data_IF_999791759949
#
_entry.id   IF_999791759949
#
_cell.length_a   1.000
_cell.length_b   1.000
_cell.length_c   1.000
_cell.angle_alpha   90.00
_cell.angle_beta   90.00
_cell.angle_gamma   90.00
#
_symmetry.space_group_name_H-M   'P 1'
#
loop_
_entity.id
_entity.type
_entity.pdbx_description
1 polymer ?
#
# COMPACT_ATOMS: atom_id res chain seq x y z
N UNK A 1 -2.57 -29.58 -5.66
CA UNK A 1 -3.72 -30.07 -4.89
C UNK A 1 -4.92 -30.31 -5.78
N UNK A 2 -5.76 -31.26 -6.10
CA UNK A 2 -6.56 -31.07 -6.98
C UNK A 2 -7.89 -30.27 -6.15
N UNK A 3 -8.40 -29.56 -6.50
CA UNK A 3 -10.00 -28.70 -6.23
C UNK A 3 -10.99 -29.80 -6.74
N UNK A 4 -11.59 -30.57 -5.77
CA UNK A 4 -13.03 -30.98 -5.71
C UNK A 4 -13.75 -29.70 -5.63
N UNK A 5 -15.23 -29.32 -6.75
CA UNK A 5 -15.74 -28.48 -6.50
C UNK A 5 -16.95 -29.12 -5.81
N UNK A 6 -17.47 -28.78 -4.67
CA UNK A 6 -18.62 -29.69 -3.82
C UNK A 6 -20.00 -27.94 -4.26
N UNK A 7 -20.87 -28.70 -5.47
CA UNK A 7 -22.24 -27.75 -5.00
C UNK A 7 -23.11 -28.04 -4.00
N UNK A 8 -23.35 -27.02 -3.22
CA UNK A 8 -24.91 -27.58 -2.02
C UNK A 8 -25.69 -27.16 -2.69
N UNK A 9 -26.43 -28.18 -2.84
CA UNK A 9 -28.31 -28.31 -3.71
C UNK A 9 -28.98 -27.78 -2.02
N UNK A 10 -29.86 -26.53 -1.69
CA UNK A 10 -30.55 -26.76 -0.83
C UNK A 10 -31.75 -27.14 -1.31
N UNK A 11 -31.73 -27.99 -0.09
CA UNK A 11 -33.33 -28.87 0.24
C UNK A 11 -34.48 -28.30 -0.03
N UNK A 12 -35.33 -27.78 -0.80
CA UNK A 12 -36.67 -27.03 -0.19
C UNK A 12 -37.54 -27.84 0.46
N UNK A 13 -37.85 -27.16 1.83
CA UNK A 13 -39.09 -27.93 2.59
C UNK A 13 -40.13 -27.25 2.25
N UNK A 14 -40.89 -28.12 1.63
CA UNK A 14 -42.46 -27.67 1.03
C UNK A 14 -43.37 -27.62 2.46
N UNK A 15 -44.01 -26.68 2.61
CA UNK A 15 -45.16 -26.38 3.38
C UNK A 15 -46.53 -26.08 1.94
N UNK A 16 -47.18 -27.26 2.19
CA UNK A 16 -48.74 -26.63 0.92
C UNK A 16 -50.22 -26.86 2.28
N UNK A 17 -51.00 -26.27 1.66
CA UNK A 17 -52.64 -26.11 2.03
C UNK A 17 -52.73 -24.45 3.00
N UNK A 18 -53.79 -23.90 2.93
CA UNK A 18 -54.97 -23.58 1.88
C UNK A 18 -55.65 -22.09 1.60
N UNK A 19 -55.44 -21.85 -0.11
CA UNK A 19 -56.57 -21.06 -0.78
C UNK A 19 -57.32 -20.37 -0.33
N UNK A 20 -57.24 -18.96 -0.71
CA UNK A 20 -58.21 -18.30 -1.74
C UNK A 20 -58.56 -16.81 -1.82
N UNK A 21 -58.41 -17.21 -3.79
CA UNK A 21 -58.91 -16.66 -4.99
C UNK A 21 -58.55 -14.96 -5.23
N UNK A 22 -57.71 -14.78 -6.37
CA UNK A 22 -58.45 -13.84 -7.09
C UNK A 22 -57.53 -12.14 -7.13
N UNK A 23 -56.42 -12.55 -7.94
CA UNK A 23 -56.31 -10.74 -8.60
C UNK A 23 -54.98 -11.22 -9.63
N UNK A 24 -55.24 -10.93 -10.76
CA UNK A 24 -54.13 -10.52 -12.35
C UNK A 24 -53.66 -9.76 -11.76
N UNK A 25 -52.00 -9.65 -11.55
CA UNK A 25 -51.10 -8.64 -12.22
C UNK A 25 -49.89 -9.19 -12.69
N UNK A 26 -49.04 -9.16 -13.81
CA UNK A 26 -48.24 -9.96 -14.55
C UNK A 26 -47.25 -8.98 -13.96
N UNK A 27 -46.26 -9.61 -12.54
CA UNK A 27 -45.03 -8.64 -12.44
C UNK A 27 -44.24 -9.70 -13.33
N UNK A 28 -43.24 -9.17 -14.21
CA UNK A 28 -42.25 -9.41 -14.60
C UNK A 28 -41.36 -9.69 -13.64
N UNK A 29 -40.65 -10.98 -13.28
CA UNK A 29 -39.54 -11.08 -12.26
C UNK A 29 -38.49 -10.69 -13.16
N UNK A 30 -37.43 -10.06 -12.64
CA UNK A 30 -36.29 -9.37 -13.30
C UNK A 30 -35.34 -10.53 -12.52
N UNK A 31 -34.74 -11.31 -13.36
CA UNK A 31 -33.99 -12.29 -12.85
C UNK A 31 -32.83 -11.22 -12.57
N UNK A 32 -32.75 -10.94 -11.05
CA UNK A 32 -31.41 -10.51 -10.35
C UNK A 32 -30.28 -11.53 -10.91
N UNK A 33 -29.29 -11.42 -11.62
CA UNK A 33 -28.01 -12.15 -11.53
C UNK A 33 -26.89 -11.99 -10.22
N UNK A 34 -27.32 -13.01 -10.07
CA UNK A 34 -26.05 -13.07 -8.43
C UNK A 34 -25.31 -12.78 -8.33
N UNK A 35 -24.62 -11.65 -8.65
CA UNK A 35 -23.08 -11.47 -8.71
C UNK A 35 -22.64 -12.11 -7.35
N UNK A 36 -21.91 -13.75 -8.09
CA UNK A 36 -20.98 -14.50 -6.88
C UNK A 36 -19.80 -13.71 -6.89
N UNK A 37 -19.82 -12.53 -5.80
CA UNK A 37 -18.42 -11.72 -5.24
C UNK A 37 -18.05 -13.41 -5.04
N UNK A 38 -16.61 -13.10 -5.38
CA UNK A 38 -15.70 -14.13 -4.79
C UNK A 38 -14.41 -13.14 -3.48
N UNK A 39 -15.13 -13.55 -2.70
CA UNK A 39 -14.81 -13.01 -1.68
C UNK A 39 -13.58 -13.65 -1.15
N UNK A 40 -12.66 -13.35 -1.88
CA UNK A 40 -11.60 -14.52 -1.08
C UNK A 40 -10.83 -13.92 0.61
N UNK A 41 -11.50 -14.11 1.22
CA UNK A 41 -11.28 -13.87 2.79
C UNK A 41 -10.23 -15.08 3.17
N UNK A 42 -8.81 -14.55 3.38
CA UNK A 42 -7.73 -15.47 4.16
C UNK A 42 -7.39 -16.36 3.80
N UNK A 43 -6.32 -16.47 2.90
CA UNK A 43 -5.42 -17.20 2.97
C UNK A 43 -4.40 -16.67 1.49
N UNK A 44 -3.84 -16.14 1.94
CA UNK A 44 -2.07 -15.87 1.02
C UNK A 44 -2.02 -14.96 -0.01
N UNK A 45 -1.12 -14.23 -0.31
CA UNK A 45 -0.90 -13.19 -1.18
C UNK A 45 -1.03 -14.07 -2.79
N UNK A 46 -1.99 -14.78 -3.12
CA UNK A 46 -1.91 -15.42 -4.38
C UNK A 46 -1.86 -14.30 -5.77
N UNK A 47 -1.78 -14.84 -6.83
CA UNK A 47 -1.23 -14.30 -7.70
C UNK A 47 -1.79 -15.03 -8.63
N UNK A 48 -2.99 -14.27 -9.69
CA UNK A 48 -3.43 -14.94 -10.70
C UNK A 48 -2.52 -15.16 -11.59
N UNK A 49 -2.47 -16.23 -12.42
CA UNK A 49 -1.34 -16.61 -13.63
C UNK A 49 -2.39 -16.27 -15.05
N UNK A 50 -1.53 -15.60 -15.84
CA UNK A 50 -2.29 -15.19 -16.77
C UNK A 50 -1.49 -15.40 -18.14
N UNK A 51 -2.57 -15.39 -19.03
CA UNK A 51 -1.44 -15.75 -20.39
C UNK A 51 -2.15 -14.77 -20.86
N UNK A 52 -1.63 -13.66 -21.82
CA UNK A 52 -1.79 -12.54 -22.91
C UNK A 52 -1.87 -13.10 -24.15
N UNK A 53 -3.23 -13.04 -25.02
CA UNK A 53 -3.62 -13.83 -26.21
C UNK A 53 -3.71 -12.16 -27.12
N UNK A 54 -2.81 -12.06 -27.93
CA UNK A 54 -3.49 -10.93 -28.48
C UNK A 54 -3.79 -11.72 -30.25
N UNK A 55 -4.97 -10.55 -30.42
CA UNK A 55 -5.31 -11.16 -31.71
C UNK A 55 -5.08 -10.43 -32.72
N UNK A 56 -5.51 -10.75 -34.06
CA UNK A 56 -5.01 -10.60 -35.79
C UNK A 56 -4.55 -8.81 -35.67
N UNK A 57 -6.36 -8.07 -35.10
CA UNK A 57 -6.23 -6.68 -34.78
C UNK A 57 -5.03 -6.34 -34.26
N UNK A 58 -4.50 -6.34 -33.05
CA UNK A 58 -3.74 -6.16 -32.41
C UNK A 58 -2.33 -6.54 -32.64
N UNK A 59 -2.12 -7.61 -32.81
CA UNK A 59 -0.46 -7.87 -33.88
C UNK A 59 -0.42 -7.07 -35.06
N UNK A 60 -1.10 -6.93 -35.60
CA UNK A 60 -1.04 -6.34 -36.85
C UNK A 60 -0.28 -4.88 -36.63
N UNK A 61 -0.84 -3.97 -35.51
CA UNK A 61 -0.09 -2.58 -35.38
C UNK A 61 1.10 -2.53 -34.63
N UNK A 62 1.63 -1.37 -35.57
CA UNK A 62 3.17 -1.32 -35.79
C UNK A 62 4.17 -0.79 -34.45
N UNK A 63 3.15 -0.76 -33.06
CA UNK A 63 3.70 -0.54 -32.00
C UNK A 63 3.10 -1.66 -31.07
N UNK A 64 2.67 -2.75 -31.47
CA UNK A 64 1.92 -3.97 -30.85
C UNK A 64 2.87 -4.54 -29.75
N UNK A 65 4.17 -4.69 -30.27
CA UNK A 65 5.72 -5.61 -29.28
C UNK A 65 5.72 -4.74 -28.58
N UNK A 66 5.62 -3.26 -28.53
CA UNK A 66 6.15 -1.96 -27.76
C UNK A 66 4.86 -1.84 -26.59
N UNK A 67 3.47 -2.28 -26.97
CA UNK A 67 2.78 -2.08 -26.33
C UNK A 67 2.56 -3.86 -25.32
N UNK A 68 2.61 -4.65 -25.66
CA UNK A 68 3.38 -6.17 -24.81
C UNK A 68 3.90 -5.56 -24.02
N UNK A 69 5.20 -5.43 -24.01
CA UNK A 69 6.16 -4.64 -22.94
C UNK A 69 5.78 -4.14 -21.87
N UNK A 70 4.45 -3.10 -22.33
CA UNK A 70 4.31 -2.23 -21.27
C UNK A 70 3.34 -2.93 -20.44
N UNK A 71 2.26 -3.86 -20.78
CA UNK A 71 0.94 -4.86 -20.73
C UNK A 71 1.98 -5.80 -19.99
N UNK A 72 2.74 -6.17 -19.96
CA UNK A 72 3.28 -6.97 -19.16
C UNK A 72 4.37 -6.51 -17.70
N UNK A 73 5.09 -5.46 -17.70
CA UNK A 73 5.05 -4.36 -17.09
C UNK A 73 4.04 -3.86 -16.06
N UNK A 74 3.18 -3.58 -16.37
CA UNK A 74 2.11 -3.58 -15.23
C UNK A 74 1.01 -4.27 -14.77
N UNK A 75 1.30 -5.55 -15.77
CA UNK A 75 0.22 -6.78 -15.03
C UNK A 75 1.37 -7.43 -13.50
N UNK A 76 2.88 -7.70 -14.29
CA UNK A 76 3.87 -7.97 -13.21
C UNK A 76 4.13 -7.22 -11.89
N UNK A 77 3.89 -5.85 -11.83
CA UNK A 77 4.30 -4.33 -11.14
C UNK A 77 2.93 -3.92 -10.33
N UNK A 78 1.69 -4.43 -11.04
CA UNK A 78 0.28 -4.48 -9.79
C UNK A 78 0.98 -5.36 -8.42
N UNK A 79 1.18 -6.44 -8.95
CA UNK A 79 1.54 -7.57 -7.35
C UNK A 79 0.44 -8.59 -7.54
N UNK A 80 -0.40 -8.62 -8.72
CA UNK A 80 -1.58 -9.62 -8.62
C UNK A 80 -1.49 -10.85 -10.09
N UNK A 81 -0.73 -10.32 -10.40
CA UNK A 81 -0.68 -11.13 -11.86
C UNK A 81 0.87 -11.94 -11.74
N UNK A 82 0.78 -13.56 -12.55
CA UNK A 82 1.83 -13.47 -13.02
C UNK A 82 1.83 -13.95 -14.17
N UNK A 83 2.57 -13.96 -15.34
CA UNK A 83 2.05 -14.04 -16.82
C UNK A 83 2.97 -14.64 -17.35
N UNK A 84 2.50 -15.49 -18.12
CA UNK A 84 2.84 -16.23 -19.41
C UNK A 84 3.96 -15.51 -19.91
N UNK A 85 5.18 -16.32 -20.05
CA UNK A 85 6.45 -15.57 -20.82
C UNK A 85 7.03 -14.40 -20.31
N UNK A 86 6.64 -13.91 -19.08
CA UNK A 86 6.79 -12.36 -18.66
C UNK A 86 8.29 -12.01 -18.76
N UNK A 87 8.52 -10.80 -18.79
CA UNK A 87 9.95 -10.38 -19.12
C UNK A 87 10.66 -10.38 -17.59
N UNK A 88 9.49 -10.47 -16.69
CA UNK A 88 10.26 -10.12 -15.30
C UNK A 88 10.33 -11.52 -14.76
N UNK A 89 11.82 -12.29 -14.09
CA UNK A 89 11.34 -13.55 -13.80
C UNK A 89 10.42 -13.62 -12.97
N UNK A 90 10.19 -12.90 -11.44
CA UNK A 90 9.51 -12.61 -10.31
C UNK A 90 8.26 -12.88 -10.42
N UNK A 91 7.86 -12.85 -11.76
CA UNK A 91 6.63 -12.42 -12.46
C UNK A 91 5.91 -13.70 -13.39
N UNK A 92 6.96 -14.49 -13.52
CA UNK A 92 6.98 -15.21 -14.69
C UNK A 92 6.42 -16.91 -13.82
N UNK A 93 4.81 -17.23 -14.67
CA UNK A 93 4.26 -18.26 -14.61
C UNK A 93 5.17 -19.66 -14.02
N UNK A 94 5.17 -20.62 -13.48
CA UNK A 94 5.85 -21.56 -13.29
C UNK A 94 5.38 -22.20 -14.49
N UNK A 95 4.17 -22.46 -15.68
CA UNK A 95 4.52 -23.37 -16.73
C UNK A 95 2.64 -23.35 -17.45
N UNK A 96 2.66 -23.62 -18.50
CA UNK A 96 1.44 -23.83 -19.18
C UNK A 96 -0.01 -24.03 -18.03
N UNK A 97 0.25 -25.02 -16.79
CA UNK A 97 -0.26 -25.57 -16.33
C UNK A 97 -1.46 -24.92 -15.04
N UNK A 98 -0.75 -23.41 -14.76
CA UNK A 98 -0.83 -22.33 -14.02
C UNK A 98 -1.23 -21.73 -14.27
N UNK A 99 -2.12 -21.27 -15.83
CA UNK A 99 -2.49 -20.50 -16.30
C UNK A 99 -4.05 -20.48 -15.72
N UNK A 100 -4.93 -19.18 -15.08
CA UNK A 100 -6.31 -19.15 -14.18
C UNK A 100 -7.06 -18.65 -15.11
N UNK A 101 -6.51 -17.38 -15.98
CA UNK A 101 -7.27 -16.73 -16.91
C UNK A 101 -6.35 -16.43 -18.42
N UNK A 102 -7.20 -15.78 -19.11
CA UNK A 102 -6.20 -15.21 -20.30
C UNK A 102 -7.01 -13.95 -20.57
N UNK A 103 -5.82 -12.86 -21.19
CA UNK A 103 -6.20 -11.44 -21.60
C UNK A 103 -6.61 -11.69 -22.38
N UNK A 104 -7.55 -11.54 -23.57
CA UNK A 104 -6.86 -11.10 -25.30
C UNK A 104 -7.02 -9.43 -25.36
N UNK A 105 -6.71 -9.48 -26.24
CA UNK A 105 -5.98 -8.27 -26.39
C UNK A 105 -6.34 -8.21 -27.96
N UNK A 106 -7.17 -6.81 -28.02
CA UNK A 106 -8.13 -6.89 -29.53
C UNK A 106 -7.88 -5.25 -29.68
N UNK A 107 -7.36 -4.38 -31.15
CA UNK A 107 -7.74 -3.24 -31.31
C UNK A 107 -9.59 -3.31 -32.03
N UNK A 108 -9.96 -1.97 -31.20
CA UNK A 108 -11.68 -1.75 -31.80
C UNK A 108 -11.56 -0.79 -32.78
N UNK A 109 -12.45 -0.46 -33.70
CA UNK A 109 -12.63 1.06 -34.65
C UNK A 109 -13.41 1.16 -34.07
N UNK A 110 -14.19 1.96 -33.33
CA UNK A 110 -15.84 2.48 -33.46
C UNK A 110 -15.85 3.75 -34.03
N UNK A 111 -17.32 3.47 -35.26
CA UNK A 111 -17.66 4.26 -36.29
C UNK A 111 -19.00 5.32 -35.32
N UNK A 112 -18.96 6.27 -36.34
CA UNK A 112 -20.56 7.52 -35.69
C UNK A 112 -21.60 6.97 -36.80
N UNK A 113 -22.51 7.34 -36.65
CA UNK A 113 -23.41 7.17 -37.73
C UNK A 113 -22.99 7.53 -39.04
N UNK A 114 -22.59 8.98 -39.05
CA UNK A 114 -21.96 9.20 -40.51
C UNK A 114 -20.69 8.18 -41.53
N UNK A 115 -20.53 6.64 -40.75
CA UNK A 115 -19.51 6.18 -40.86
C UNK A 115 -18.01 6.67 -40.94
N UNK A 116 -17.72 7.38 -40.04
CA UNK A 116 -16.54 8.31 -39.65
C UNK A 116 -15.94 7.69 -38.80
N UNK A 117 -14.90 7.44 -38.63
CA UNK A 117 -13.74 6.79 -37.69
C UNK A 117 -13.89 7.38 -36.98
N UNK A 118 -14.45 7.32 -35.49
CA UNK A 118 -14.66 8.03 -34.21
C UNK A 118 -13.86 8.40 -33.38
N UNK A 119 -13.06 7.02 -33.22
CA UNK A 119 -12.18 6.64 -32.26
C UNK A 119 -11.60 4.97 -32.27
N UNK A 120 -10.53 4.70 -31.99
CA UNK A 120 -9.74 3.55 -31.42
C UNK A 120 -9.90 3.15 -30.26
N UNK A 121 -9.73 1.88 -29.68
CA UNK A 121 -9.91 1.47 -28.60
C UNK A 121 -8.82 0.31 -28.35
N UNK A 122 -8.22 0.58 -27.36
CA UNK A 122 -7.62 -1.25 -26.92
C UNK A 122 -8.60 -1.69 -26.10
N UNK A 123 -8.80 -2.95 -26.20
CA UNK A 123 -9.20 -3.77 -25.41
C UNK A 123 -8.39 -4.77 -24.52
N UNK A 124 -8.73 -4.91 -23.59
CA UNK A 124 -8.18 -6.55 -22.85
C UNK A 124 -9.47 -7.02 -21.93
N UNK A 125 -9.44 -7.80 -22.79
CA UNK A 125 -10.70 -9.10 -21.97
C UNK A 125 -10.19 -10.17 -21.40
N UNK A 126 -11.07 -9.46 -19.67
CA UNK A 126 -10.22 -11.00 -19.09
C UNK A 126 -11.34 -12.15 -19.67
N UNK A 127 -10.90 -13.56 -19.99
CA UNK A 127 -11.32 -14.68 -20.59
C UNK A 127 -11.10 -15.69 -19.49
N UNK A 128 -12.08 -16.91 -19.31
CA UNK A 128 -11.65 -18.18 -18.53
C UNK A 128 -10.28 -18.97 -19.29
N UNK A 129 -10.42 -20.06 -18.86
CA UNK A 129 -9.12 -20.46 -19.70
C UNK A 129 -9.20 -21.85 -20.52
N UNK A 130 -10.63 -21.47 -21.08
CA UNK A 130 -11.28 -21.92 -22.09
C UNK A 130 -11.34 -21.02 -23.19
N UNK A 131 -11.43 -19.35 -22.98
CA UNK A 131 -11.17 -18.22 -24.09
C UNK A 131 -12.48 -17.66 -24.14
N UNK A 132 -13.60 -18.47 -22.98
CA UNK A 132 -14.83 -17.59 -22.53
C UNK A 132 -14.74 -16.31 -22.07
N UNK A 133 -15.19 -15.11 -22.46
CA UNK A 133 -15.04 -14.13 -22.30
C UNK A 133 -15.97 -13.44 -20.68
N UNK A 134 -14.92 -13.04 -19.77
CA UNK A 134 -15.46 -12.77 -18.49
C UNK A 134 -16.32 -11.35 -18.41
N UNK A 135 -15.44 -10.34 -18.51
CA UNK A 135 -15.48 -8.96 -18.88
C UNK A 135 -13.97 -8.16 -19.80
N UNK A 136 -14.97 -7.25 -20.41
CA UNK A 136 -14.10 -6.83 -21.01
C UNK A 136 -13.56 -5.30 -20.44
N UNK A 137 -12.60 -4.78 -20.76
CA UNK A 137 -12.26 -3.49 -20.25
C UNK A 137 -11.79 -2.39 -21.65
N UNK A 138 -11.56 -1.67 -21.58
CA UNK A 138 -12.08 -0.29 -22.64
C UNK A 138 -10.67 0.45 -22.69
N UNK A 139 -9.67 0.91 -23.36
CA UNK A 139 -8.96 1.99 -23.37
C UNK A 139 -9.32 2.68 -24.69
N UNK A 140 -9.99 4.05 -24.39
CA UNK A 140 -10.06 4.77 -25.54
C UNK A 140 -8.42 4.93 -26.22
N UNK A 141 -7.77 5.21 -27.64
CA UNK A 141 -6.84 5.60 -27.65
C UNK A 141 -6.72 6.59 -28.13
N UNK A 142 -6.98 7.96 -27.30
CA UNK A 142 -7.06 9.75 -27.88
C UNK A 142 -6.21 9.98 -28.71
N UNK A 143 -6.19 10.58 -29.53
CA UNK A 143 -5.70 11.07 -30.66
C UNK A 143 -4.76 9.91 -31.18
N UNK A 144 -5.09 8.62 -31.14
CA UNK A 144 -4.07 7.54 -31.96
C UNK A 144 -3.15 7.03 -30.87
N UNK A 145 -3.10 7.39 -29.58
CA UNK A 145 -2.05 7.38 -29.25
C UNK A 145 -2.11 6.50 -27.37
N UNK A 146 -1.24 5.44 -27.32
CA UNK A 146 -1.56 4.77 -25.93
C UNK A 146 -0.58 6.11 -24.92
N UNK A 147 -1.67 5.55 -23.91
CA UNK A 147 -1.39 6.42 -22.38
C UNK A 147 -0.80 4.51 -21.50
N UNK A 148 0.52 4.94 -21.04
CA UNK A 148 0.72 4.37 -19.71
C UNK A 148 0.17 4.68 -18.71
N UNK A 149 -0.63 5.91 -18.50
CA UNK A 149 -0.99 6.17 -16.95
C UNK A 149 -2.96 5.41 -17.54
N UNK A 150 -3.36 5.48 -18.70
CA UNK A 150 -4.39 4.97 -18.62
C UNK A 150 -5.09 3.50 -18.61
N UNK A 151 -3.72 2.76 -19.36
CA UNK A 151 -3.23 1.47 -18.86
C UNK A 151 -3.24 1.03 -17.27
N UNK A 152 -2.18 1.80 -16.53
CA UNK A 152 -2.28 1.47 -15.09
C UNK A 152 -4.06 1.74 -14.53
N UNK A 153 -4.36 2.60 -14.61
CA UNK A 153 -6.03 2.50 -14.76
C UNK A 153 -7.00 1.44 -14.68
N UNK A 154 -6.69 0.81 -15.96
CA UNK A 154 -7.58 -0.20 -16.97
C UNK A 154 -6.80 -1.37 -15.52
N UNK A 155 -5.71 -1.40 -15.67
CA UNK A 155 -5.33 -2.75 -15.03
C UNK A 155 -5.61 -2.60 -13.25
N UNK A 156 -5.53 -1.15 -12.49
CA UNK A 156 -6.58 -1.28 -11.54
C UNK A 156 -7.57 -1.45 -11.23
N UNK A 157 -8.35 -1.17 -12.31
CA UNK A 157 -9.61 -2.01 -12.16
C UNK A 157 -10.23 -2.98 -11.93
N UNK A 158 -9.47 -3.75 -13.14
CA UNK A 158 -9.20 -4.94 -13.25
C UNK A 158 -8.77 -5.85 -11.89
N UNK A 159 -7.81 -5.34 -11.57
CA UNK A 159 -7.19 -5.80 -10.39
C UNK A 159 -8.49 -5.86 -9.20
N UNK A 160 -9.20 -4.80 -9.01
CA UNK A 160 -10.28 -4.54 -8.26
C UNK A 160 -11.25 -5.32 -8.36
N UNK A 161 -11.59 -5.72 -9.94
CA UNK A 161 -13.03 -6.42 -10.15
C UNK A 161 -12.60 -8.22 -9.62
N UNK A 162 -11.47 -8.73 -9.41
CA UNK A 162 -10.99 -10.01 -9.62
C UNK A 162 -10.71 -10.02 -8.19
N UNK A 163 -10.47 -8.86 -7.20
CA UNK A 163 -10.26 -9.31 -5.95
C UNK A 163 -10.67 -8.14 -4.75
N UNK A 164 -11.60 -7.73 -5.21
CA UNK A 164 -12.20 -6.38 -4.00
C UNK A 164 -11.06 -5.70 -3.76
N UNK A 165 -9.71 -5.35 -4.12
CA UNK A 165 -8.71 -4.30 -3.40
C UNK A 165 -8.59 -3.30 -4.86
N UNK A 166 -8.59 -1.88 -4.18
CA UNK A 166 -8.16 -1.19 -5.41
C UNK A 166 -6.49 -1.30 -6.05
N UNK A 167 -6.20 -1.34 -7.21
CA UNK A 167 -5.12 -1.44 -7.33
C UNK A 167 -4.20 -0.35 -7.16
N UNK A 168 -2.83 -1.02 -6.97
CA UNK A 168 -1.96 0.35 -6.35
C UNK A 168 -1.13 1.06 -7.70
N UNK A 169 -1.01 0.66 -8.85
CA UNK A 169 -0.72 1.20 -10.36
C UNK A 169 -0.27 2.83 -10.56
N UNK A 170 0.70 3.58 -10.44
CA UNK A 170 0.52 5.03 -10.64
C UNK A 170 0.65 5.70 -9.13
N UNK A 171 0.21 4.82 -8.36
CA UNK A 171 0.05 5.47 -7.04
C UNK A 171 0.98 6.04 -6.24
N UNK A 172 1.24 6.99 -5.09
CA UNK A 172 2.36 7.21 -4.64
C UNK A 172 2.56 7.37 -3.12
N UNK A 173 4.31 6.74 -3.10
CA UNK A 173 4.74 7.24 -1.90
C UNK A 173 6.11 8.41 -1.74
N UNK A 174 5.14 9.27 -0.42
CA UNK A 174 6.12 9.50 0.23
C UNK A 174 7.32 9.48 0.60
N UNK A 175 8.62 10.00 0.60
CA UNK A 175 9.97 9.75 1.78
C UNK A 175 10.58 10.76 1.57
N UNK A 176 11.28 10.56 3.21
CA UNK A 176 12.56 11.22 3.19
C UNK A 176 13.86 11.79 2.72
N UNK A 177 13.92 12.64 1.87
CA UNK A 177 15.09 12.61 0.44
C UNK A 177 16.22 13.46 1.35
N UNK A 178 17.74 13.49 1.43
CA UNK A 178 18.67 14.10 1.55
C UNK A 178 19.77 14.39 0.58
N UNK A 179 19.72 15.24 -0.10
CA UNK A 179 20.72 15.78 -0.96
C UNK A 179 22.00 15.78 -0.26
N UNK A 180 23.21 16.21 -1.42
CA UNK A 180 24.51 16.48 -0.08
C UNK A 180 24.54 17.98 -0.66
N UNK A 181 24.75 18.45 0.37
CA UNK A 181 24.84 19.69 1.16
C UNK A 181 23.77 20.45 1.23
N UNK A 182 22.45 19.80 1.59
CA UNK A 182 21.20 20.25 1.42
C UNK A 182 20.58 19.79 2.50
N UNK A 183 19.79 20.34 3.18
CA UNK A 183 18.91 19.80 4.46
C UNK A 183 17.64 18.45 3.89
N UNK A 184 17.26 17.39 4.87
CA UNK A 184 16.84 16.71 4.66
C UNK A 184 15.00 17.24 4.07
N UNK A 185 14.56 16.78 3.31
CA UNK A 185 13.23 17.56 2.63
C UNK A 185 12.67 15.79 2.71
N UNK A 186 11.02 16.14 2.60
CA UNK A 186 9.90 15.39 2.09
C UNK A 186 9.82 15.45 0.45
N UNK A 187 9.93 14.24 -0.15
CA UNK A 187 9.38 14.09 -1.53
C UNK A 187 8.78 13.22 -1.66
N UNK A 188 7.71 12.98 -3.55
CA UNK A 188 7.13 12.22 -3.60
C UNK A 188 7.82 11.50 -4.81
N UNK A 189 6.97 10.28 -5.38
CA UNK A 189 7.06 9.74 -6.46
C UNK A 189 6.60 8.94 -6.94
N UNK A 190 6.04 7.89 -8.08
CA UNK A 190 4.39 7.23 -8.23
C UNK A 190 5.58 5.56 -8.43
N UNK A 191 4.72 4.64 -8.10
CA UNK A 191 5.24 3.45 -8.15
C UNK A 191 6.15 2.37 -9.20
N UNK A 192 6.05 3.79 -10.37
CA UNK A 192 6.58 3.33 -11.52
C UNK A 192 8.37 4.21 -11.81
N UNK A 193 8.94 5.04 -9.94
CA UNK A 193 9.81 5.76 -10.33
C UNK A 193 10.05 7.03 -11.32
N UNK A 194 8.81 7.34 -11.63
CA UNK A 194 8.25 8.68 -12.48
C UNK A 194 7.65 9.53 -11.49
N UNK A 195 7.83 11.00 -11.59
CA UNK A 195 7.38 12.43 -11.31
C UNK A 195 7.74 12.14 -9.84
N UNK A 196 9.07 12.57 -9.66
CA UNK A 196 9.87 12.75 -8.32
C UNK A 196 10.10 14.16 -8.16
N UNK A 197 9.31 15.00 -6.97
CA UNK A 197 8.93 15.90 -6.42
C UNK A 197 8.98 16.11 -5.04
N UNK A 198 9.71 16.98 -5.14
CA UNK A 198 9.59 17.67 -3.28
C UNK A 198 7.74 18.12 -3.06
N UNK A 199 8.01 17.64 -1.83
CA UNK A 199 6.26 17.93 -0.72
C UNK A 199 6.59 18.93 -0.31
N UNK A 200 8.08 19.07 0.67
CA UNK A 200 8.86 20.03 1.93
C UNK A 200 10.01 21.11 1.34
N UNK A 201 9.44 22.26 1.64
CA UNK A 201 11.00 23.53 1.59
C UNK A 201 12.34 22.93 2.47
N UNK A 202 13.51 23.03 1.75
CA UNK A 202 14.31 22.91 2.34
C UNK A 202 14.92 24.18 3.31
N UNK A 203 14.28 24.72 3.98
CA UNK A 203 14.47 25.88 4.73
C UNK A 203 14.67 25.15 6.16
N UNK A 204 14.32 24.02 6.53
CA UNK A 204 13.86 23.07 7.90
C UNK A 204 14.43 21.72 7.21
N UNK A 205 15.05 20.94 8.17
CA UNK A 205 15.42 19.77 7.93
C UNK A 205 13.61 18.76 8.14
N UNK A 206 13.10 18.46 7.10
CA UNK A 206 11.65 17.47 7.43
C UNK A 206 12.08 16.04 7.08
N UNK A 207 11.10 15.10 8.04
CA UNK A 207 11.11 14.05 8.29
C UNK A 207 10.19 12.86 8.17
N UNK A 208 10.09 11.91 8.70
CA UNK A 208 9.01 11.19 8.92
C UNK A 208 7.59 11.80 8.61
N UNK A 209 7.29 11.30 7.16
CA UNK A 209 6.22 11.75 6.65
C UNK A 209 4.94 10.65 6.83
N UNK A 210 3.79 11.25 7.17
CA UNK A 210 2.69 10.24 7.01
C UNK A 210 1.45 10.59 6.47
N UNK A 211 0.66 9.85 5.26
CA UNK A 211 -0.36 10.24 4.73
C UNK A 211 -1.09 10.19 5.00
N UNK A 212 -2.72 10.94 5.19
CA UNK A 212 -3.58 10.30 5.82
C UNK A 212 -4.50 9.73 5.10
N UNK A 213 -5.07 8.66 6.05
CA UNK A 213 -6.10 7.87 5.52
C UNK A 213 -6.85 8.31 4.22
N UNK A 214 -7.32 9.13 3.79
CA UNK A 214 -7.63 9.33 2.36
C UNK A 214 -6.75 9.75 1.30
N UNK A 215 -5.68 9.65 1.96
CA UNK A 215 -4.21 10.03 1.07
C UNK A 215 -4.54 11.76 0.34
N UNK A 216 -5.17 12.46 1.02
CA UNK A 216 -5.33 13.84 0.52
C UNK A 216 -5.21 15.01 1.40
N UNK A 217 -4.20 14.75 2.51
CA UNK A 217 -3.02 15.32 3.13
C UNK A 217 -2.26 14.41 3.59
N UNK A 218 -1.07 15.33 4.06
CA UNK A 218 0.09 14.69 4.93
C UNK A 218 0.77 15.55 5.84
N UNK A 219 1.47 14.70 7.19
CA UNK A 219 2.13 15.03 7.87
C UNK A 219 3.06 14.72 8.04
N UNK A 220 3.91 15.44 8.32
CA UNK A 220 5.47 15.40 8.75
C UNK A 220 6.25 16.18 10.19
N UNK A 221 7.97 15.37 10.28
CA UNK A 221 8.32 16.38 11.55
C UNK A 221 9.25 17.33 10.91
N UNK A 222 9.10 18.21 11.48
CA UNK A 222 10.29 19.11 11.05
C UNK A 222 11.06 19.97 12.16
N UNK A 223 12.82 20.03 12.05
CA UNK A 223 13.48 20.09 12.86
C UNK A 223 13.96 21.52 12.48
N UNK A 224 13.95 22.90 12.58
CA UNK A 224 14.39 23.96 12.52
C UNK A 224 15.38 24.36 14.47
N UNK A 225 15.94 25.63 13.75
CA UNK A 225 16.25 26.34 15.12
C UNK A 225 15.08 26.89 16.12
N UNK A 226 14.03 26.96 15.95
CA UNK A 226 12.84 27.31 17.06
C UNK A 226 12.01 25.77 17.47
N UNK A 227 13.22 24.64 17.01
CA UNK A 227 12.70 23.65 18.17
C UNK A 227 11.94 22.77 16.54
N UNK A 228 11.13 21.97 17.25
CA UNK A 228 10.32 20.45 16.30
C UNK A 228 9.03 20.94 16.14
N UNK A 229 8.51 20.99 14.81
CA UNK A 229 7.11 20.35 14.96
C UNK A 229 6.64 19.96 13.90
N UNK A 230 5.37 19.44 14.02
CA UNK A 230 4.62 18.58 13.22
C UNK A 230 3.59 19.52 12.57
N UNK A 231 4.00 19.37 10.77
CA UNK A 231 3.40 20.29 10.11
C UNK A 231 2.17 19.47 9.12
N UNK A 232 0.99 19.98 8.68
CA UNK A 232 0.24 19.34 8.05
C UNK A 232 0.15 20.47 7.09
N UNK A 233 0.35 19.53 5.46
CA UNK A 233 0.04 19.65 4.34
C UNK A 233 -1.18 18.73 3.11
N UNK A 234 -2.48 19.64 3.14
CA UNK A 234 -3.38 19.56 2.45
C UNK A 234 -3.24 19.28 1.03
N UNK A 235 -2.04 19.96 0.59
CA UNK A 235 -1.54 20.14 -1.06
C UNK A 235 -2.65 21.53 -1.90
N UNK A 236 -3.82 21.69 -1.02
CA UNK A 236 -4.81 23.24 -1.53
C UNK A 236 -4.08 24.75 -0.81
N UNK A 237 -3.56 24.65 0.44
CA UNK A 237 -3.33 25.31 1.52
C UNK A 237 -1.88 25.43 1.33
N UNK A 238 -1.27 26.67 1.86
CA UNK A 238 0.13 26.43 2.61
C UNK A 238 0.05 25.58 3.87
N UNK A 239 1.34 24.85 4.00
CA UNK A 239 1.02 23.82 4.87
C UNK A 239 1.30 24.48 6.56
N UNK A 240 0.57 24.32 7.11
CA UNK A 240 0.51 24.92 8.59
C UNK A 240 1.20 23.85 9.97
N UNK A 241 1.84 24.60 10.90
CA UNK A 241 2.05 23.64 11.87
C UNK A 241 1.02 23.59 12.88
N UNK A 242 0.64 22.44 13.32
CA UNK A 242 -0.33 22.03 13.73
C UNK A 242 0.29 21.37 15.26
N UNK A 243 1.28 21.26 15.88
CA UNK A 243 2.39 20.94 16.78
C UNK A 243 3.83 21.85 16.78
N UNK A 244 3.90 22.10 17.90
CA UNK A 244 5.30 22.44 18.06
C UNK A 244 5.50 21.95 19.36
N UNK A 245 7.00 21.82 19.70
CA UNK A 245 7.79 21.64 21.09
C UNK A 245 7.52 23.01 21.88
N UNK A 246 7.49 23.20 23.07
CA UNK A 246 7.64 23.52 24.18
C UNK A 246 8.87 24.06 24.34
N UNK A 247 9.84 25.05 24.05
CA UNK A 247 11.07 25.59 24.18
C UNK A 247 11.35 26.36 25.55
N UNK A 248 10.00 27.05 25.87
CA UNK A 248 10.07 27.51 26.86
C UNK A 248 9.80 26.97 28.39
N UNK A 249 9.70 25.92 28.69
CA UNK A 249 10.16 24.86 29.56
C UNK A 249 11.92 24.50 29.95
N UNK A 250 12.36 25.34 30.69
CA UNK A 250 13.70 25.17 30.42
C UNK A 250 14.75 24.43 29.64
N UNK A 251 15.81 25.40 29.46
CA UNK A 251 17.53 24.78 28.54
C UNK A 251 17.63 23.87 28.49
N UNK A 252 17.37 22.58 29.26
CA UNK A 252 17.29 21.37 29.30
C UNK A 252 16.41 20.27 28.57
N UNK A 253 15.19 21.07 28.47
CA UNK A 253 14.03 19.84 27.56
C UNK A 253 14.38 20.05 25.74
N UNK A 254 15.21 19.28 25.62
CA UNK A 254 15.31 19.15 24.46
C UNK A 254 13.61 18.34 23.78
N UNK A 255 12.83 19.17 23.88
CA UNK A 255 11.33 18.38 23.97
C UNK A 255 11.68 18.29 22.16
N UNK A 256 11.73 16.62 22.02
CA UNK A 256 11.65 15.90 20.36
C UNK A 256 10.23 15.50 20.30
N UNK A 257 9.83 15.89 19.10
CA UNK A 257 8.53 15.17 18.76
C UNK A 257 8.81 15.18 17.66
N UNK A 258 8.47 13.53 17.33
CA UNK A 258 7.98 13.18 16.04
C UNK A 258 6.15 12.25 15.81
N UNK A 259 5.84 12.56 14.53
CA UNK A 259 5.42 11.58 13.95
C UNK A 259 5.89 10.54 13.09
N UNK A 260 6.01 9.25 13.60
CA UNK A 260 6.33 8.31 12.74
C UNK A 260 5.44 7.19 12.96
N UNK A 261 5.45 6.51 11.66
CA UNK A 261 3.89 5.35 11.30
C UNK A 261 2.78 6.14 11.24
N UNK A 262 1.90 4.88 10.74
CA UNK A 262 0.40 5.72 9.80
C UNK A 262 -0.48 5.76 11.46
N UNK A 263 0.11 7.19 12.27
CA UNK A 263 -0.58 7.05 12.90
C UNK A 263 -1.76 7.85 13.03
N UNK A 264 -2.85 8.12 11.95
CA UNK A 264 -3.50 9.09 12.10
C UNK A 264 -4.91 7.83 12.96
N UNK A 265 -5.89 8.51 13.72
CA UNK A 265 -6.51 7.98 14.58
C UNK A 265 -8.49 8.84 14.25
N UNK A 266 -9.24 7.72 14.32
CA UNK A 266 -10.35 8.88 14.36
C UNK A 266 -10.55 8.99 13.09
N UNK A 267 -10.48 8.19 12.01
CA UNK A 267 -10.89 9.03 10.66
C UNK A 267 -9.65 10.05 10.09
N UNK A 268 -9.14 10.21 10.53
CA UNK A 268 -7.42 11.11 10.02
C UNK A 268 -8.15 12.68 11.53
N UNK A 269 -8.91 12.56 12.25
CA UNK A 269 -9.38 13.68 13.36
C UNK A 269 -8.36 13.50 13.97
N UNK A 270 -7.76 12.54 14.47
CA UNK A 270 -6.61 12.80 15.67
C UNK A 270 -5.36 12.04 15.07
N UNK A 271 -4.15 12.25 15.81
CA UNK A 271 -3.08 11.75 15.49
C UNK A 271 -2.32 10.96 16.96
N UNK A 272 -1.65 9.76 16.46
CA UNK A 272 -0.70 8.96 17.61
C UNK A 272 0.66 9.75 17.34
N UNK A 273 1.10 10.54 18.36
CA UNK A 273 2.57 11.24 18.81
C UNK A 273 3.39 10.65 19.54
N UNK A 274 4.81 10.51 18.81
CA UNK A 274 5.66 10.94 19.99
C UNK A 274 5.81 12.02 20.59
N UNK A 275 6.15 12.34 21.90
CA UNK A 275 6.48 13.55 22.52
C UNK A 275 7.47 13.39 23.88
N UNK A 276 8.42 14.49 23.53
CA UNK A 276 9.33 14.22 25.06
C UNK A 276 8.60 15.08 25.76
N UNK A 277 8.12 15.06 26.92
CA UNK A 277 7.80 16.02 27.84
C UNK A 277 8.93 15.45 29.55
N UNK A 278 8.51 16.50 29.78
CA UNK A 278 9.45 16.30 31.31
C UNK A 278 10.44 15.53 31.42
N UNK A 279 11.74 15.45 30.61
CA UNK A 279 12.42 14.40 30.29
C UNK A 279 11.78 12.92 29.62
N UNK A 280 10.62 12.24 29.78
CA UNK A 280 10.62 10.86 29.28
C UNK A 280 9.64 11.61 27.64
N UNK A 281 10.25 9.98 27.20
CA UNK A 281 9.39 10.18 25.51
C UNK A 281 8.49 9.07 25.74
N UNK A 282 7.15 9.45 25.72
CA UNK A 282 5.82 8.65 25.24
C UNK A 282 4.98 8.77 24.26
N UNK A 283 3.83 8.02 23.91
CA UNK A 283 2.96 8.48 23.20
C UNK A 283 1.91 9.31 23.85
N UNK A 284 1.52 10.19 22.87
CA UNK A 284 -0.12 10.64 22.89
C UNK A 284 -0.96 10.50 21.81
N UNK A 285 -2.15 10.68 22.67
CA UNK A 285 -3.21 11.23 20.94
C UNK A 285 -2.97 12.84 20.85
N UNK A 286 -3.20 13.56 19.74
CA UNK A 286 -3.19 14.60 19.40
C UNK A 286 -4.82 14.87 19.07
N UNK A 287 -5.60 15.43 19.00
CA UNK A 287 -6.78 16.13 18.19
C UNK A 287 -6.17 17.88 17.67
N UNK A 288 -6.28 17.97 16.66
CA UNK A 288 -5.79 18.75 15.50
C UNK A 288 -7.16 19.94 15.80
N UNK A 289 -7.73 19.37 16.23
CA UNK A 289 -9.27 20.80 16.09
C UNK A 289 -9.50 21.48 17.78
N UNK A 290 -9.47 20.55 18.37
CA UNK A 290 -9.19 21.07 19.40
C UNK A 290 -7.80 21.15 20.93
N UNK A 291 -7.05 21.03 19.43
CA UNK A 291 -5.57 21.07 20.15
C UNK A 291 -5.44 20.49 21.31
N UNK A 292 -5.77 19.66 21.69
CA UNK A 292 -5.50 18.60 22.42
C UNK A 292 -4.62 17.54 22.68
N UNK A 293 -3.81 17.16 23.84
CA UNK A 293 -3.24 16.54 24.02
C UNK A 293 -3.98 14.98 25.13
N UNK A 294 -3.60 13.96 24.32
CA UNK A 294 -3.48 12.75 25.51
C UNK A 294 -3.15 12.13 25.66
N UNK A 295 -2.40 11.70 27.09
CA UNK A 295 -0.95 10.63 27.12
C UNK A 295 -1.77 9.49 27.16
N UNK A 296 -0.91 8.48 26.27
CA UNK A 296 -1.27 6.96 25.90
C UNK A 296 -0.39 6.21 26.83
N UNK A 297 0.90 6.47 26.83
CA UNK A 297 1.67 5.65 27.75
C UNK A 297 2.09 6.46 28.80
N UNK A 298 2.59 5.52 29.84
CA UNK A 298 3.45 6.02 31.01
C UNK A 298 4.22 5.26 31.64
N UNK A 299 4.95 4.60 30.90
CA UNK A 299 6.30 3.68 31.66
C UNK A 299 7.66 4.70 31.57
N UNK A 300 8.38 4.72 32.11
CA UNK A 300 9.89 4.91 32.35
C UNK A 300 10.88 4.76 31.35
N UNK A 301 10.19 3.92 30.32
CA UNK A 301 10.87 3.45 29.06
C UNK A 301 10.13 4.37 28.38
N UNK A 302 11.44 4.55 27.08
CA UNK A 302 11.57 5.63 25.86
C UNK A 302 10.53 4.59 25.23
N UNK A 303 9.05 4.98 24.95
CA UNK A 303 7.81 4.17 24.17
C UNK A 303 7.67 5.54 22.63
N UNK A 304 8.00 4.75 21.26
CA UNK A 304 8.19 5.91 20.22
C UNK A 304 7.52 5.12 18.77
N UNK A 305 7.47 5.48 17.52
CA UNK A 305 6.82 5.02 16.25
C UNK A 305 6.13 4.14 16.66
N UNK A 306 4.77 4.93 16.79
CA UNK A 306 3.32 4.53 17.22
C UNK A 306 2.89 4.01 15.81
N UNK A 307 2.56 3.34 15.52
CA UNK A 307 1.28 2.65 14.00
C UNK A 307 0.19 2.18 14.59
N UNK A 308 -0.96 2.87 14.33
CA UNK A 308 -2.21 2.17 14.78
C UNK A 308 -2.55 1.04 13.01
N UNK A 309 -3.75 0.27 14.45
CA UNK A 309 -4.43 -0.86 13.46
C UNK A 309 -5.56 -0.32 12.53
N UNK A 310 -6.07 -0.81 11.01
CA UNK A 310 -6.83 -0.12 10.47
C UNK A 310 -8.31 -0.10 10.97
N UNK A 311 -8.75 -1.03 11.72
CA UNK A 311 -9.85 -0.77 12.93
C UNK A 311 -9.83 0.21 13.87
N UNK A 312 -8.84 0.98 14.20
CA UNK A 312 -8.40 1.94 15.19
C UNK A 312 -8.55 1.11 16.55
N UNK A 313 -8.14 0.22 16.93
CA UNK A 313 -8.53 -0.59 18.04
C UNK A 313 -6.94 -0.93 19.22
N UNK A 314 -6.15 -1.11 17.98
CA UNK A 314 -4.77 -1.68 18.27
C UNK A 314 -3.51 -0.73 17.96
N UNK A 315 -2.73 -0.60 19.05
CA UNK A 315 -1.50 0.70 18.43
C UNK A 315 -0.46 -0.16 18.65
N UNK A 316 0.73 -0.22 17.60
CA UNK A 316 2.00 -0.99 17.79
C UNK A 316 3.08 0.00 17.92
N UNK A 317 3.67 -0.19 19.05
CA UNK A 317 4.83 0.57 18.72
C UNK A 317 6.59 0.19 19.78
N UNK A 318 7.33 0.77 19.49
CA UNK A 318 8.87 0.74 19.67
C UNK A 318 8.71 1.01 21.30
N UNK A 319 8.97 0.43 22.30
CA UNK A 319 9.75 0.47 23.93
C UNK A 319 11.14 -0.21 23.94
N UNK A 320 11.75 0.65 24.50
CA UNK A 320 13.13 0.03 24.98
C UNK A 320 12.93 -0.56 26.91
N UNK A 321 11.62 -0.46 27.07
CA UNK A 321 11.55 -1.21 28.19
C UNK A 321 11.94 -2.45 29.06
N UNK A 322 12.57 -3.38 27.70
CA UNK A 322 13.52 -4.69 28.01
C UNK A 322 15.19 -4.64 28.10
N UNK A 323 15.59 -3.08 27.90
CA UNK A 323 16.98 -3.15 27.74
C UNK A 323 17.31 -2.64 26.05
N UNK A 324 16.56 -3.17 25.24
CA UNK A 324 16.79 -2.65 24.21
C UNK A 324 15.60 -2.58 23.65
N UNK A 325 15.50 -1.95 21.83
CA UNK A 325 14.27 -1.75 21.43
C UNK A 325 13.69 -3.00 20.82
N UNK A 326 12.25 -3.06 21.47
CA UNK A 326 11.48 -4.33 21.06
C UNK A 326 9.95 -3.72 21.04
N UNK A 327 9.04 -4.13 19.62
CA UNK A 327 7.82 -3.73 19.83
C UNK A 327 6.81 -4.50 20.78
N UNK A 328 6.65 -3.29 20.76
CA UNK A 328 5.21 -3.63 22.01
C UNK A 328 3.57 -3.62 21.29
N UNK A 329 2.65 -4.03 21.59
CA UNK A 329 0.93 -3.81 21.27
C UNK A 329 0.46 -3.08 22.31
N UNK A 330 -0.79 -2.52 22.09
CA UNK A 330 -1.45 -1.70 23.12
C UNK A 330 -2.90 -1.78 22.48
N UNK A 331 -3.85 -2.53 22.86
CA UNK A 331 -5.09 -2.14 23.05
C UNK A 331 -5.70 -1.09 23.25
N UNK A 332 -6.19 -0.13 22.70
CA UNK A 332 -6.87 1.67 23.50
C UNK A 332 -7.56 1.35 24.69
N UNK A 333 -8.59 0.36 24.15
CA UNK A 333 -9.57 0.11 25.13
C UNK A 333 -9.19 -0.05 26.76
N UNK A 334 -8.42 -1.16 26.77
CA UNK A 334 -7.85 -1.51 28.05
C UNK A 334 -6.42 -1.03 28.48
N UNK A 335 -5.65 -0.15 27.32
CA UNK A 335 -4.88 -0.10 27.83
C UNK A 335 -3.42 -0.54 28.37
N UNK A 336 -3.73 -1.72 28.44
CA UNK A 336 -2.50 -2.98 28.81
C UNK A 336 -1.84 -3.15 27.50
N UNK A 337 -0.35 -2.87 27.79
CA UNK A 337 0.38 -3.39 27.07
C UNK A 337 0.93 -4.73 26.72
N UNK A 338 0.92 -5.02 25.63
CA UNK A 338 1.70 -6.40 25.32
C UNK A 338 3.11 -6.78 24.63
N UNK A 339 3.77 -7.29 25.09
CA UNK A 339 5.24 -7.48 24.28
C UNK A 339 5.32 -8.80 23.11
N UNK A 340 5.58 -7.81 21.54
CA UNK A 340 5.40 -8.97 20.67
C UNK A 340 6.05 -9.35 19.95
N UNK A 341 7.57 -8.90 20.50
CA UNK A 341 9.01 -9.45 19.88
C UNK A 341 9.98 -9.67 20.90
N UNK A 342 10.63 -10.60 21.22
CA UNK A 342 11.41 -11.39 21.92
C UNK A 342 13.32 -11.72 21.49
N UNK A 343 13.86 -11.54 22.76
CA UNK A 343 15.07 -12.11 22.21
C UNK A 343 16.30 -10.45 21.91
N UNK A 344 17.55 -10.91 21.69
CA UNK A 344 18.63 -10.19 22.25
C UNK A 344 18.58 -8.82 21.01
N UNK A 345 17.99 -9.37 19.87
CA UNK A 345 18.12 -8.54 18.35
C UNK A 345 17.40 -7.21 18.70
N UNK A 346 17.67 -5.86 18.30
CA UNK A 346 16.45 -4.42 18.00
C UNK A 346 15.55 -5.25 17.16
N UNK A 347 14.17 -4.60 17.62
CA UNK A 347 12.88 -4.38 16.43
C UNK A 347 12.83 -3.23 16.45
N UNK A 348 12.76 -2.42 15.20
CA UNK A 348 12.21 -1.28 14.82
C UNK A 348 10.91 -1.11 13.55
N UNK A 349 10.49 0.36 13.72
CA UNK A 349 9.92 0.68 12.54
C UNK A 349 8.71 -0.34 12.28
N UNK A 350 7.70 -0.56 13.20
CA UNK A 350 6.78 -1.49 13.27
C UNK A 350 5.85 -0.83 12.04
N UNK A 351 4.93 -1.23 11.71
CA UNK A 351 3.72 -1.11 10.24
C UNK A 351 2.30 -2.26 10.05
N UNK A 352 1.26 -1.78 10.37
CA UNK A 352 0.57 -2.72 10.30
C UNK A 352 -0.04 -2.62 8.75
N UNK A 353 -0.02 -3.81 8.22
CA UNK A 353 -0.93 -3.93 6.94
C UNK A 353 -1.99 -3.47 6.75
N UNK A 354 -3.02 -3.20 5.65
CA UNK A 354 -4.10 -2.16 5.83
C UNK A 354 -4.87 -3.05 6.33
N UNK A 355 -5.25 -4.56 6.00
CA UNK A 355 -6.01 -5.40 6.36
C UNK A 355 -5.75 -5.55 7.82
N UNK A 356 -5.29 -5.07 8.77
CA UNK A 356 -5.28 -5.80 9.85
C UNK A 356 -4.57 -7.13 10.16
N UNK A 357 -3.75 -7.87 9.32
CA UNK A 357 -3.61 -9.28 9.59
C UNK A 357 -1.95 -9.44 9.77
N UNK A 358 -1.42 -8.47 9.68
CA UNK A 358 0.13 -8.81 9.71
C UNK A 358 0.91 -6.89 10.21
N UNK A 359 1.90 -7.47 10.04
CA UNK A 359 3.26 -6.32 10.90
C UNK A 359 4.19 -6.61 9.81
N UNK A 360 4.81 -5.58 9.61
CA UNK A 360 5.98 -5.66 9.07
C UNK A 360 6.92 -4.61 10.06
N UNK A 361 7.85 -5.65 9.79
CA UNK A 361 9.02 -4.21 11.08
C UNK A 361 10.39 -4.71 11.05
N UNK A 362 11.53 -3.75 10.98
CA UNK A 362 12.96 -3.86 10.87
C UNK A 362 12.96 -4.77 12.25
N UNK A 363 13.97 -5.75 11.52
CA UNK A 363 14.75 -6.71 13.04
C UNK A 363 16.05 -6.68 12.52
N UNK A 364 17.21 -6.56 13.59
CA UNK A 364 18.42 -7.08 13.58
C UNK A 364 18.73 -8.25 13.72
N UNK A 365 19.09 -9.03 12.67
CA UNK A 365 19.62 -10.50 12.79
C UNK A 365 20.96 -10.66 12.20
N UNK A 366 21.86 -11.00 12.81
CA UNK A 366 23.45 -11.63 12.20
C UNK A 366 24.21 -10.26 12.10
N UNK A 367 23.69 -8.93 12.67
CA UNK A 367 24.69 -7.81 12.51
C UNK A 367 23.76 -7.12 11.65
N UNK A 368 23.02 -7.63 11.02
CA UNK A 368 22.04 -6.38 9.75
C UNK A 368 20.84 -6.24 10.17
N UNK A 369 19.95 -5.07 9.78
CA UNK A 369 18.66 -5.17 9.73
C UNK A 369 17.66 -5.58 8.73
N UNK A 370 16.95 -5.98 8.55
CA UNK A 370 16.45 -7.11 7.89
C UNK A 370 14.41 -7.00 7.63
N UNK A 371 13.76 -6.52 6.85
CA UNK A 371 12.20 -6.76 7.15
C UNK A 371 12.06 -8.26 7.47
N UNK A 372 10.83 -7.87 8.24
CA UNK A 372 10.36 -9.24 8.94
C UNK A 372 8.43 -9.17 8.73
N UNK A 373 7.71 -9.87 8.50
CA UNK A 373 6.78 -10.04 8.32
C UNK A 373 5.86 -10.66 9.68
N UNK A 374 5.56 -10.36 10.45
CA UNK A 374 4.49 -10.96 11.63
C UNK A 374 2.90 -11.09 11.84
N UNK A 375 2.50 -12.30 12.43
CA UNK A 375 1.08 -12.34 12.73
C UNK A 375 1.19 -12.08 14.04
N UNK A 376 0.47 -11.13 14.59
CA UNK A 376 0.51 -10.62 16.04
C UNK A 376 -0.51 -11.16 16.63
N UNK A 377 -1.62 -12.01 16.54
CA UNK A 377 -2.43 -12.66 17.15
C UNK A 377 -1.78 -14.46 17.46
N UNK A 378 -1.51 -14.58 16.23
CA UNK A 378 -0.53 -16.13 15.53
C UNK A 378 0.78 -16.15 16.58
N UNK A 379 1.46 -15.19 16.12
CA UNK A 379 3.46 -15.13 16.67
C UNK A 379 4.13 -15.64 15.49
N UNK A 380 3.66 -15.75 14.58
CA UNK A 380 4.49 -15.91 13.63
C UNK A 380 4.85 -14.96 12.74
N UNK A 381 6.19 -15.19 12.94
CA UNK A 381 7.48 -14.43 11.97
C UNK A 381 8.04 -15.48 11.21
N UNK A 382 8.32 -14.37 10.17
CA UNK A 382 9.18 -14.73 8.89
C UNK A 382 9.98 -13.27 8.56
N UNK A 383 11.35 -13.97 7.65
CA UNK A 383 11.79 -12.80 7.39
C UNK A 383 11.84 -12.42 6.30
N UNK A 384 11.07 -11.21 5.73
CA UNK A 384 11.05 -11.38 4.15
C UNK A 384 12.25 -10.84 3.23
N UNK A 385 12.99 -9.86 4.04
CA UNK A 385 14.49 -9.52 2.99
C UNK A 385 15.45 -10.30 3.89
N UNK A 386 16.52 -10.81 3.11
CA UNK A 386 17.47 -11.25 3.46
C UNK A 386 18.97 -10.98 3.12
N UNK A 387 19.77 -10.74 3.46
CA UNK A 387 21.51 -10.25 2.81
C UNK A 387 22.19 -10.01 3.60
N UNK A 388 23.19 -9.16 3.63
CA UNK A 388 23.95 -8.47 3.90
C UNK A 388 23.97 -7.12 4.37
N UNK A 389 23.29 -6.57 3.56
CA UNK A 389 22.96 -5.27 3.93
C UNK A 389 21.49 -4.37 4.28
N UNK A 390 21.89 -4.12 4.86
CA UNK A 390 20.46 -3.26 5.81
C UNK A 390 18.74 -3.00 4.95
N UNK A 391 17.99 -3.62 5.18
CA UNK A 391 16.94 -3.32 4.62
C UNK A 391 15.77 -3.43 5.75
N UNK A 392 15.40 -1.33 6.22
CA UNK A 392 14.44 -0.84 6.94
C UNK A 392 13.45 -0.14 6.54
N UNK A 393 13.16 0.33 7.67
CA UNK A 393 11.54 1.54 7.92
C UNK A 393 10.75 0.82 6.36
N UNK A 394 9.94 -0.30 6.71
CA UNK A 394 8.87 -0.82 5.95
C UNK A 394 7.42 0.52 5.55
N UNK A 395 7.01 0.37 4.58
CA UNK A 395 5.91 0.63 4.36
C UNK A 395 4.70 -0.01 3.57
N UNK A 396 3.66 -0.74 3.73
CA UNK A 396 2.99 -1.18 2.72
C UNK A 396 2.08 -0.30 2.11
N UNK A 397 1.77 -1.11 0.93
CA UNK A 397 1.12 -0.72 -0.51
C UNK A 397 -0.72 -0.36 0.48
N UNK A 398 -1.18 0.12 -0.39
CA UNK A 398 -2.82 0.22 0.34
C UNK A 398 -3.63 -0.77 0.19
N UNK A 399 -3.19 -1.81 -0.63
CA UNK A 399 -3.54 -2.95 -1.10
C UNK A 399 -3.12 -4.33 -0.32
N UNK A 400 -1.73 -3.84 0.35
CA UNK A 400 -1.37 -5.27 1.40
C UNK A 400 -0.52 -5.99 0.47
N UNK A 401 -0.29 -5.80 -0.63
CA UNK A 401 0.43 -6.76 -1.71
C UNK A 401 1.86 -6.20 -1.91
N UNK A 402 2.44 -4.85 -0.90
CA UNK A 402 3.80 -4.48 -1.60
C UNK A 402 4.37 -4.09 -0.39
N UNK A 403 5.71 -4.07 -0.17
CA UNK A 403 6.11 -3.09 0.97
C UNK A 403 7.24 -2.68 0.21
N UNK A 404 7.07 -1.02 0.67
CA UNK A 404 8.23 0.02 0.33
C UNK A 404 9.06 -0.52 1.96
N UNK A 405 10.49 0.12 0.87
CA UNK A 405 11.51 -0.32 2.18
C UNK A 405 12.79 1.08 1.60
N UNK A 406 13.38 0.50 2.49
CA UNK A 406 15.15 1.62 2.62
C UNK A 406 16.24 0.14 2.94
N UNK A 407 16.79 0.45 1.72
CA UNK A 407 18.20 -0.54 1.94
C UNK A 407 19.54 0.02 1.34
N UNK A 408 20.48 -0.26 1.92
CA UNK A 408 21.78 0.21 1.85
C UNK A 408 22.67 -0.67 0.73
N UNK A 409 21.87 -1.65 0.10
CA UNK A 409 23.04 -2.26 -0.69
C UNK A 409 23.70 -1.39 -1.83
N UNK A 410 23.26 -0.36 -2.40
CA UNK A 410 24.08 0.40 -3.54
C UNK A 410 25.10 1.45 -2.37
N UNK A 411 25.33 1.17 -1.12
CA UNK A 411 26.37 1.66 -0.45
C UNK A 411 25.55 3.22 0.09
N UNK A 412 24.58 3.62 0.24
CA UNK A 412 23.35 4.61 0.35
C UNK A 412 22.12 3.89 0.52
N UNK A 413 21.45 4.86 1.38
CA UNK A 413 19.60 4.20 2.12
C UNK A 413 18.85 4.67 0.42
N UNK A 414 18.68 3.65 -0.35
CA UNK A 414 17.75 4.23 -1.40
C UNK A 414 16.37 3.63 -1.19
N UNK A 415 15.36 4.04 -2.08
CA UNK A 415 14.12 3.30 -1.63
C UNK A 415 13.96 2.22 -2.96
N UNK A 416 13.04 1.25 -2.19
CA UNK A 416 12.90 -0.38 -2.91
C UNK A 416 11.63 -0.46 -2.93
N UNK A 417 11.13 -1.69 -3.35
CA UNK A 417 9.74 -2.51 -3.50
C UNK A 417 9.89 -3.08 -3.36
N UNK A 418 9.28 -4.78 -2.71
CA UNK A 418 9.13 -5.98 -3.04
C UNK A 418 7.65 -6.31 -2.78
N UNK A 419 7.48 -7.81 -3.28
CA UNK A 419 6.39 -8.52 -2.83
C UNK A 419 6.39 -9.25 -1.49
N UNK A 420 5.02 -8.78 -0.84
CA UNK A 420 5.05 -9.94 0.92
C UNK A 420 5.44 -11.36 0.63
N UNK A 421 5.49 -11.50 -0.55
CA UNK A 421 6.01 -13.09 -0.99
C UNK A 421 7.30 -13.10 -0.87
N UNK A 422 8.26 -11.70 -0.84
CA UNK A 422 9.35 -11.96 -0.75
C UNK A 422 10.25 -12.11 -2.47
N UNK A 423 9.66 -11.73 -3.18
CA UNK A 423 9.95 -11.61 -4.28
C UNK A 423 9.85 -10.40 -4.95
N UNK A 424 10.70 -9.88 -6.67
CA UNK A 424 10.12 -8.87 -6.83
C UNK A 424 11.01 -7.15 -6.42
N UNK A 425 11.89 -7.87 -6.11
CA UNK A 425 12.33 -6.75 -4.94
C UNK A 425 13.34 -5.79 -6.38
N UNK A 426 12.81 -4.32 -6.15
CA UNK A 426 13.19 -3.72 -7.28
C UNK A 426 13.42 -2.25 -6.50
N UNK A 427 14.85 -1.36 -6.94
CA UNK A 427 14.65 -0.79 -6.63
C UNK A 427 13.96 1.00 -7.21
N UNK A 428 12.96 1.64 -6.34
CA UNK A 428 11.93 2.86 -6.88
C UNK A 428 12.54 3.81 -8.16
N UNK A 429 13.94 4.16 -6.97
CA UNK A 429 14.19 5.70 -7.68
C UNK A 429 15.36 5.45 -8.38
N UNK A 430 15.70 6.56 -9.33
CA UNK A 430 16.92 6.99 -9.88
C UNK A 430 18.06 8.00 -9.45
N UNK A 431 17.62 7.99 -8.49
CA UNK A 431 18.87 9.32 -7.90
C UNK A 431 19.91 9.19 -7.81
N UNK A 432 20.71 10.26 -7.92
CA UNK A 432 22.14 10.43 -7.74
C UNK A 432 22.76 9.34 -6.63
N UNK A 433 24.14 8.55 -6.96
CA UNK A 433 24.37 7.65 -5.36
C UNK A 433 24.87 8.25 -4.24
N UNK A 434 24.88 9.70 -4.40
CA UNK A 434 25.28 10.46 -3.31
C UNK A 434 23.81 11.28 -2.50
N UNK A 435 22.56 10.66 -2.74
CA UNK A 435 21.58 11.15 -2.26
C UNK A 435 21.21 9.76 -1.29
N UNK A 436 20.45 10.04 0.16
CA UNK A 436 19.96 8.67 0.78
C UNK A 436 18.15 9.43 1.01
N UNK A 437 18.23 8.18 0.98
CA UNK A 437 16.51 8.31 1.10
C UNK A 437 16.19 7.70 1.82
N UNK A 438 14.87 7.73 2.89
CA UNK A 438 14.56 7.18 4.47
C UNK A 438 12.56 7.49 4.60
N UNK A 439 11.96 6.80 5.42
CA UNK A 439 10.89 7.07 6.02
C UNK A 439 9.90 6.60 4.88
N UNK A 440 9.74 5.65 4.10
CA UNK A 440 8.43 6.02 3.24
C UNK A 440 6.89 5.92 4.06
N UNK A 441 6.15 6.35 3.04
CA UNK A 441 4.83 5.84 3.22
C UNK A 441 3.85 5.96 1.98
N UNK A 442 3.44 4.91 1.85
CA UNK A 442 2.13 5.17 0.70
C UNK A 442 1.00 5.45 0.99
N UNK A 443 0.53 6.06 -0.25
CA UNK A 443 -0.93 6.59 -0.27
C UNK A 443 -1.37 5.91 -1.89
N UNK A 444 -2.55 5.58 -1.85
CA UNK A 444 -3.21 5.08 -3.62
C UNK A 444 -3.84 6.15 -3.99
N UNK A 445 -3.48 7.75 -3.85
CA UNK A 445 -3.53 8.90 -4.18
C UNK A 445 -2.47 9.15 -5.10
N UNK A 446 -2.64 9.60 -7.02
CA UNK A 446 -2.12 9.96 -7.41
C UNK A 446 -1.78 11.32 -7.97
N UNK A 447 -0.34 11.76 -7.72
CA UNK A 447 0.20 12.76 -7.50
C UNK A 447 0.74 13.90 -8.64
#
# INVERSE_FOLDING_TARGET
MRLHIILLRQLSLSFSLIIFYLCFTSSLQAQTYSNEEIVISGLGFARFGVTMVPEKSFTEHPDARRWLRIIDRNLCWSGVFLVTDSRYKTCRTAGAAQVDMKILLKLERRYGDSGALVSKHLMLTVADNEGAELFPLDLPLRKNRFSEADLMDLINNMSAQLTGLEGVLGSTIAFTLKQPKRRKIIARINTHGKKLAAVSKNSSISLLPSWSPQGDAIVYTTLSRSGTAIIYNNFKNRPVKILRSNTSATRSSKNFLSVSGGSWYSEGRQLVVTLSRLGNTDLYTFDKQKRKETRLTTHRAIDTVPDLSPDNEHLIFVSDRTGHEQIFYLQLGTKIPFQLTFGRGSSSDPVWSPDGTLIAYSKISRGHSQIHLMDPFTGEDRSLTRGRYNSEQPAWSPDGRQIAFVSSSTGRDKLYVIFVDGTGRRRLTRTPKDFEEGSPTWTVRKF
#
